data_IF_459207570996
#
_entry.id   IF_459207570996
#
_cell.length_a   1.000
_cell.length_b   1.000
_cell.length_c   1.000
_cell.angle_alpha   90.00
_cell.angle_beta   90.00
_cell.angle_gamma   90.00
#
_symmetry.space_group_name_H-M   'P 1'
#
loop_
_entity.id
_entity.type
_entity.pdbx_description
1 polymer ?
#
# COMPACT_ATOMS: atom_id res chain seq x y z
N UNK A 1 63.96 5.50 2.11
CA UNK A 1 63.07 6.13 3.31
C UNK A 1 61.83 7.43 2.43
N UNK A 2 62.32 8.60 1.65
CA UNK A 2 61.06 9.30 0.78
C UNK A 2 60.23 8.51 0.27
N UNK A 3 60.14 7.32 -0.82
CA UNK A 3 59.31 6.61 -1.20
C UNK A 3 58.61 5.57 -0.49
N UNK A 4 59.16 5.47 0.41
CA UNK A 4 58.36 4.20 1.45
C UNK A 4 56.65 4.65 1.99
N UNK A 5 57.33 6.38 2.51
CA UNK A 5 55.91 7.07 3.21
C UNK A 5 54.99 7.30 1.66
N UNK A 6 55.51 7.55 0.73
CA UNK A 6 54.58 7.88 -0.85
C UNK A 6 53.98 6.74 -0.98
N UNK A 7 54.30 5.29 -0.92
CA UNK A 7 53.55 3.81 -1.34
C UNK A 7 52.45 3.58 -0.36
N UNK A 8 52.65 4.17 1.23
CA UNK A 8 51.67 3.91 2.39
C UNK A 8 50.70 5.01 2.18
N UNK A 9 51.00 5.98 1.80
CA UNK A 9 49.99 7.06 1.25
C UNK A 9 48.88 6.65 -0.10
N UNK A 10 49.62 6.22 -0.79
CA UNK A 10 48.39 5.26 -1.75
C UNK A 10 48.04 4.46 -1.57
N UNK A 11 48.03 3.65 -0.71
CA UNK A 11 47.30 2.32 -0.28
C UNK A 11 46.41 3.02 1.11
N UNK A 12 45.26 3.73 1.48
CA UNK A 12 44.55 4.16 2.12
C UNK A 12 43.43 4.78 1.06
N UNK A 13 43.45 5.50 0.40
CA UNK A 13 42.95 5.71 -0.83
C UNK A 13 41.84 4.70 -1.51
N UNK A 14 42.13 3.70 -1.23
CA UNK A 14 41.45 2.22 -2.10
C UNK A 14 39.95 1.64 -1.23
N UNK A 15 40.35 1.84 -0.02
CA UNK A 15 38.65 1.48 0.74
C UNK A 15 37.97 2.71 1.02
N UNK A 16 37.00 2.66 0.07
CA UNK A 16 35.45 3.58 -0.14
C UNK A 16 34.60 2.64 0.51
N UNK A 17 34.28 2.38 1.50
CA UNK A 17 32.98 1.84 1.85
C UNK A 17 32.14 1.51 0.80
N UNK A 18 31.64 0.62 0.40
CA UNK A 18 30.08 0.68 -0.46
C UNK A 18 28.97 0.66 0.32
N UNK A 19 28.87 1.77 0.64
CA UNK A 19 27.03 2.28 1.00
C UNK A 19 26.44 1.21 0.41
N UNK A 20 26.13 0.24 0.87
CA UNK A 20 24.76 -1.12 0.08
C UNK A 20 23.87 -0.03 0.46
N UNK A 21 23.46 0.87 -0.85
CA UNK A 21 22.34 1.60 -0.36
C UNK A 21 20.91 0.52 -0.40
N UNK A 22 20.75 0.12 0.73
CA UNK A 22 19.17 -0.26 1.71
C UNK A 22 18.57 0.14 0.83
N UNK A 23 17.92 -0.37 -0.54
CA UNK A 23 16.70 0.05 -1.39
C UNK A 23 15.72 -0.15 -0.41
N UNK A 24 15.38 1.22 -0.21
CA UNK A 24 14.17 2.00 1.00
C UNK A 24 13.11 1.34 0.71
N UNK A 25 12.10 0.81 1.04
CA UNK A 25 10.80 0.51 0.98
C UNK A 25 9.65 1.28 0.68
N UNK A 26 9.28 1.46 -0.39
CA UNK A 26 8.36 2.70 -0.77
C UNK A 26 6.69 2.06 -0.59
N UNK A 27 6.57 2.18 0.58
CA UNK A 27 4.96 2.06 0.94
C UNK A 27 4.34 3.01 0.80
N UNK A 28 2.96 2.98 0.25
CA UNK A 28 1.95 3.51 -0.29
C UNK A 28 1.41 3.51 0.44
N UNK A 29 0.66 4.54 1.14
CA UNK A 29 -1.24 4.58 1.89
C UNK A 29 -1.74 4.33 1.04
N UNK A 30 -2.94 2.94 0.74
CA UNK A 30 -3.86 2.73 0.06
C UNK A 30 -5.19 3.62 0.80
N UNK A 31 -5.55 3.04 1.70
CA UNK A 31 -6.16 4.10 2.50
C UNK A 31 -6.41 5.59 2.81
N UNK A 32 -7.15 6.44 2.80
CA UNK A 32 -6.99 7.93 3.10
C UNK A 32 -7.28 8.43 4.30
N UNK A 33 -8.04 7.88 5.19
CA UNK A 33 -9.25 8.07 6.42
C UNK A 33 -9.93 8.53 6.46
N UNK A 34 -10.61 9.07 4.86
CA UNK A 34 -11.85 10.26 4.87
C UNK A 34 -13.14 9.42 4.48
N UNK A 35 -12.69 9.34 3.22
CA UNK A 35 -13.53 8.29 2.19
C UNK A 35 -13.14 7.09 1.63
N UNK A 36 -14.22 7.12 0.66
CA UNK A 36 -14.37 5.85 -0.28
C UNK A 36 -13.74 6.16 -1.76
N UNK A 37 -12.95 7.50 -2.15
CA UNK A 37 -13.20 7.68 -3.40
C UNK A 37 -12.07 7.47 -4.39
N UNK A 38 -10.91 6.60 -3.70
CA UNK A 38 -9.89 5.61 -4.70
C UNK A 38 -10.60 4.08 -4.88
N UNK A 39 -11.76 3.99 -4.03
CA UNK A 39 -12.50 2.45 -4.21
C UNK A 39 -13.20 2.74 -5.44
N UNK A 40 -13.24 1.22 -5.75
CA UNK A 40 -14.87 0.72 -6.51
C UNK A 40 -15.34 -0.39 -5.45
N UNK A 41 -16.87 -0.37 -5.40
CA UNK A 41 -17.30 -1.34 -4.83
C UNK A 41 -18.22 -1.99 -6.02
N UNK A 42 -18.63 -3.60 -5.33
CA UNK A 42 -19.23 -4.25 -6.32
C UNK A 42 -20.12 -5.65 -5.27
N UNK A 43 -21.36 -5.24 -5.07
CA UNK A 43 -22.33 -6.13 -4.90
C UNK A 43 -22.95 -7.00 -6.22
N UNK A 44 -22.49 -8.40 -6.03
CA UNK A 44 -23.20 -9.37 -6.90
C UNK A 44 -25.22 -9.04 -6.89
N UNK A 45 -25.55 -9.17 -8.32
CA UNK A 45 -26.35 -8.51 -8.61
C UNK A 45 -27.27 -6.47 -8.02
N UNK A 46 -26.24 -6.03 -8.26
CA UNK A 46 -26.04 -4.77 -8.24
C UNK A 46 -25.33 -3.98 -9.10
N UNK A 47 -25.12 -2.93 -9.77
CA UNK A 47 -24.54 -1.67 -10.60
C UNK A 47 -23.23 -1.81 -9.83
N UNK A 48 -21.90 -1.73 -10.79
CA UNK A 48 -20.59 -1.39 -9.88
C UNK A 48 -21.30 -0.03 -9.35
N UNK A 49 -20.04 0.36 -8.28
CA UNK A 49 -20.26 1.44 -7.38
C UNK A 49 -21.23 1.83 -6.76
N UNK A 50 -22.02 1.03 -6.42
CA UNK A 50 -23.41 0.67 -5.55
C UNK A 50 -23.07 0.16 -4.61
N UNK A 51 -22.89 1.04 -3.44
CA UNK A 51 -22.90 0.86 -2.31
C UNK A 51 -24.30 0.06 -1.14
N UNK A 52 -24.21 -1.04 -1.82
CA UNK A 52 -25.58 -1.78 -1.50
C UNK A 52 -25.95 -1.35 -0.05
N UNK A 53 -26.88 -1.12 0.34
CA UNK A 53 -27.50 -1.34 1.64
C UNK A 53 -26.34 -0.07 2.86
N UNK A 54 -25.78 0.50 2.02
CA UNK A 54 -24.18 1.40 2.91
C UNK A 54 -23.91 0.71 3.76
N UNK A 55 -23.38 -0.53 3.26
CA UNK A 55 -22.36 -1.71 3.90
C UNK A 55 -21.16 -1.35 4.10
N UNK A 56 -20.15 -0.58 3.11
CA UNK A 56 -18.48 -0.14 3.25
C UNK A 56 -18.82 1.46 4.01
N UNK A 57 -18.50 1.74 5.07
CA UNK A 57 -18.81 3.21 5.69
C UNK A 57 -16.99 3.22 6.04
N UNK A 58 -16.88 4.97 6.32
CA UNK A 58 -15.72 5.90 7.32
C UNK A 58 -16.04 5.92 8.02
N UNK A 59 -15.81 5.35 9.54
CA UNK A 59 -16.23 5.25 10.40
C UNK A 59 -15.09 5.61 11.68
N UNK A 60 -14.85 6.84 12.27
CA UNK A 60 -13.92 7.34 13.06
C UNK A 60 -11.97 6.91 12.77
N UNK A 61 -12.04 7.70 10.84
CA UNK A 61 -11.07 7.14 10.34
C UNK A 61 -10.57 5.59 9.42
N UNK A 62 -11.47 4.80 9.82
CA UNK A 62 -11.47 3.72 9.74
C UNK A 62 -12.62 3.34 8.55
N UNK A 63 -12.03 2.20 7.59
CA UNK A 63 -12.91 1.88 6.35
C UNK A 63 -13.27 0.69 7.27
N UNK A 64 -14.73 0.70 7.46
CA UNK A 64 -15.46 -0.26 8.07
C UNK A 64 -16.65 -1.24 7.22
N UNK A 65 -17.06 -2.31 7.41
CA UNK A 65 -18.02 -3.26 7.14
C UNK A 65 -19.02 -3.15 7.84
N UNK A 66 -20.72 -3.02 7.60
CA UNK A 66 -21.51 -2.81 8.62
C UNK A 66 -22.73 -3.71 8.17
N UNK A 67 -23.34 -4.60 8.29
CA UNK A 67 -24.72 -4.90 8.11
C UNK A 67 -25.87 -4.89 8.88
N UNK A 68 -26.06 -3.65 9.40
CA UNK A 68 -26.83 -3.40 9.77
C UNK A 68 -28.33 -2.71 9.02
N UNK A 69 -28.41 -2.03 8.08
CA UNK A 69 -29.50 -2.42 7.48
C UNK A 69 -29.73 -3.58 6.12
N UNK A 70 -29.02 -4.64 6.87
CA UNK A 70 -29.54 -5.87 6.20
C UNK A 70 -31.14 -6.79 7.14
N UNK A 71 -31.56 -7.29 6.55
CA UNK A 71 -32.66 -8.41 6.74
C UNK A 71 -32.01 -9.74 6.40
N UNK A 72 -31.77 -10.20 5.60
CA UNK A 72 -31.12 -11.02 4.74
C UNK A 72 -30.62 -11.31 3.83
N UNK A 73 -29.18 -12.14 3.63
CA UNK A 73 -28.31 -12.19 2.89
C UNK A 73 -28.50 -12.83 1.57
N UNK A 74 -28.97 -13.23 0.43
CA UNK A 74 -29.36 -14.22 -0.42
C UNK A 74 -28.25 -14.01 -1.69
N UNK A 75 -27.11 -13.96 -1.24
CA UNK A 75 -26.16 -13.88 -2.18
C UNK A 75 -25.63 -13.14 -3.02
N UNK A 76 -25.94 -11.61 -2.51
CA UNK A 76 -25.72 -10.28 -2.43
C UNK A 76 -24.10 -9.90 -2.08
N UNK A 77 -22.94 -11.08 -2.29
CA UNK A 77 -21.59 -10.70 -1.70
C UNK A 77 -20.83 -9.42 -2.69
N UNK A 78 -20.61 -8.75 -1.56
CA UNK A 78 -20.10 -7.19 -1.26
C UNK A 78 -18.72 -7.47 -1.78
N UNK A 79 -17.57 -7.05 -2.84
CA UNK A 79 -16.23 -6.53 -2.86
C UNK A 79 -15.99 -5.07 -3.25
N UNK A 80 -14.86 -4.37 -2.73
CA UNK A 80 -14.44 -3.03 -2.80
C UNK A 80 -12.94 -3.35 -3.38
N UNK A 81 -12.67 -2.37 -4.16
CA UNK A 81 -11.34 -2.82 -4.72
C UNK A 81 -10.81 -1.15 -4.67
N UNK A 82 -9.55 -1.50 -4.78
CA UNK A 82 -8.37 -0.08 -4.90
C UNK A 82 -8.44 0.18 -6.18
N UNK A 83 -8.79 1.37 -6.60
CA UNK A 83 -8.95 1.57 -8.05
C UNK A 83 -7.64 1.06 -8.68
N UNK A 84 -6.34 1.19 -8.56
CA UNK A 84 -5.17 1.16 -8.87
C UNK A 84 -4.68 -0.19 -8.92
N UNK A 85 -4.62 -1.55 -10.18
CA UNK A 85 -4.32 -2.69 -10.26
C UNK A 85 -3.22 -2.38 -10.07
N UNK A 86 -2.16 -3.60 -9.05
CA UNK A 86 -0.93 -3.83 -8.98
C UNK A 86 -0.34 -5.63 -9.05
N UNK A 87 0.61 -5.66 -10.08
CA UNK A 87 1.27 -6.97 -10.07
C UNK A 87 1.71 -7.58 -9.23
N UNK A 88 2.97 -6.92 -8.60
CA UNK A 88 3.79 -7.42 -7.94
C UNK A 88 3.96 -6.24 -6.69
N UNK A 89 3.43 -6.40 -5.67
CA UNK A 89 2.71 -5.73 -4.45
C UNK A 89 3.07 -6.46 -2.98
N UNK A 90 3.20 -6.25 -2.00
CA UNK A 90 3.19 -6.37 -0.50
C UNK A 90 2.11 -5.50 0.31
N UNK A 91 1.36 -5.98 0.56
CA UNK A 91 0.04 -5.25 1.63
C UNK A 91 0.21 -5.65 3.06
#
# INVERSE_FOLDING_TARGET
MKYLSFLLLLLMVCCKPSVQQQEQEKWIQLFNGSDLEDWDIKFAKHPLNENYHNTFRVEDGMLTVNYDEWDTIDGEFGHIFYRQPFSCYRL
#
